data_IF_052606887127
#
_entry.id   IF_052606887127
#
_cell.length_a   1.000
_cell.length_b   1.000
_cell.length_c   1.000
_cell.angle_alpha   90.00
_cell.angle_beta   90.00
_cell.angle_gamma   90.00
#
_symmetry.space_group_name_H-M   'P 1'
#
loop_
_entity.id
_entity.type
_entity.pdbx_description
1 polymer ?
#
# COMPACT_ATOMS: atom_id res chain seq x y z
N UNK A 1 4.84 8.94 -4.38
CA UNK A 1 4.43 9.64 -5.43
C UNK A 1 2.95 9.73 -6.27
N UNK A 2 2.74 10.69 -6.98
CA UNK A 2 1.51 10.66 -7.68
C UNK A 2 1.57 10.40 -9.21
N UNK A 3 0.96 9.97 -10.12
CA UNK A 3 0.88 9.67 -11.21
C UNK A 3 -0.69 10.25 -11.63
N UNK A 4 -0.61 11.31 -12.43
CA UNK A 4 -1.62 11.75 -13.10
C UNK A 4 -2.49 11.34 -14.43
N UNK A 5 -1.73 10.50 -15.11
CA UNK A 5 -2.17 9.36 -16.18
C UNK A 5 -3.99 9.01 -15.93
N UNK A 6 -4.57 9.27 -17.03
CA UNK A 6 -5.94 8.63 -16.74
C UNK A 6 -5.78 6.74 -16.33
N UNK A 7 -6.73 6.12 -15.59
CA UNK A 7 -6.78 5.21 -15.44
C UNK A 7 -6.36 4.18 -16.56
N UNK A 8 -7.12 4.72 -17.56
CA UNK A 8 -7.00 3.45 -18.94
C UNK A 8 -5.70 3.77 -19.58
N UNK A 9 -4.37 4.44 -19.39
CA UNK A 9 -3.36 4.71 -19.88
C UNK A 9 -2.45 3.76 -19.99
N UNK A 10 -2.15 3.39 -21.57
CA UNK A 10 -1.60 2.04 -21.69
C UNK A 10 -0.08 2.04 -20.88
N UNK A 11 0.53 2.94 -20.71
CA UNK A 11 1.50 2.65 -20.12
C UNK A 11 1.68 3.67 -18.72
N UNK A 12 0.87 3.27 -17.70
CA UNK A 12 1.17 3.73 -16.66
C UNK A 12 2.29 4.01 -15.70
N UNK A 13 2.61 5.10 -14.81
CA UNK A 13 4.30 5.62 -14.29
C UNK A 13 4.59 4.31 -13.51
N UNK A 14 3.65 3.55 -12.96
CA UNK A 14 4.68 2.25 -12.20
C UNK A 14 5.11 1.82 -13.17
N UNK A 15 4.64 0.83 -14.32
CA UNK A 15 5.14 0.51 -15.14
C UNK A 15 6.48 1.11 -16.14
N UNK A 16 6.17 2.13 -16.44
CA UNK A 16 7.14 2.95 -17.10
C UNK A 16 8.39 3.13 -16.18
N UNK A 17 8.40 3.53 -14.66
CA UNK A 17 9.48 2.98 -13.65
C UNK A 17 10.16 2.04 -13.85
N UNK A 18 9.28 1.31 -13.59
CA UNK A 18 9.92 -0.71 -13.72
C UNK A 18 10.31 -0.73 -14.68
N UNK A 19 10.38 -0.28 -16.10
CA UNK A 19 10.78 -1.04 -16.67
C UNK A 19 12.45 0.03 -17.38
N UNK A 20 12.73 0.83 -16.86
CA UNK A 20 14.06 1.84 -16.43
C UNK A 20 14.64 1.29 -15.49
N UNK A 21 14.67 0.09 -15.05
CA UNK A 21 14.80 -0.53 -13.63
C UNK A 21 14.82 0.00 -12.17
N UNK A 22 13.66 0.85 -12.00
CA UNK A 22 13.61 1.53 -10.64
C UNK A 22 13.21 0.26 -9.77
N UNK A 23 12.89 0.83 -8.76
CA UNK A 23 12.66 -0.13 -7.79
C UNK A 23 11.39 0.38 -7.36
N UNK A 24 10.22 0.15 -7.70
CA UNK A 24 8.52 0.76 -8.11
C UNK A 24 7.47 -0.38 -6.86
N UNK A 25 6.65 0.20 -6.31
CA UNK A 25 5.71 -0.57 -5.54
C UNK A 25 4.64 0.30 -5.70
N UNK A 26 3.67 -0.79 -5.99
CA UNK A 26 1.81 -0.04 -5.89
C UNK A 26 1.12 -1.02 -5.24
N UNK A 27 0.08 -0.93 -4.56
CA UNK A 27 -0.72 -1.66 -4.51
C UNK A 27 -1.75 -2.56 -5.08
N UNK A 28 -1.71 -3.68 -5.26
CA UNK A 28 -2.51 -4.11 -6.51
C UNK A 28 -3.70 -4.84 -5.79
N UNK A 29 -5.08 -4.83 -6.42
CA UNK A 29 -6.28 -5.61 -6.39
C UNK A 29 -6.44 -6.06 -7.36
N UNK A 30 -7.17 -7.57 -6.99
CA UNK A 30 -7.86 -8.15 -7.85
C UNK A 30 -9.15 -7.68 -8.09
N UNK A 31 -9.44 -7.00 -9.49
CA UNK A 31 -10.80 -6.85 -9.77
C UNK A 31 -11.53 -7.50 -10.88
N UNK A 32 -12.48 -7.68 -10.78
CA UNK A 32 -13.66 -8.43 -12.00
C UNK A 32 -14.41 -7.41 -13.01
N UNK A 33 -13.70 -7.75 -14.05
CA UNK A 33 -13.98 -7.18 -15.61
C UNK A 33 -15.31 -8.43 -16.16
N UNK A 34 -16.92 -7.54 -17.04
CA UNK A 34 -17.22 -8.28 -17.96
C UNK A 34 -16.60 -7.46 -19.00
N UNK A 35 -16.21 -8.12 -19.97
CA UNK A 35 -16.10 -7.72 -21.34
C UNK A 35 -16.69 -8.77 -22.51
N UNK A 36 -17.62 -8.55 -23.09
CA UNK A 36 -18.24 -9.46 -24.30
C UNK A 36 -18.79 -10.77 -23.29
N UNK A 37 -19.76 -10.30 -22.28
CA UNK A 37 -20.39 -11.67 -21.35
C UNK A 37 -19.26 -12.79 -20.60
N UNK A 38 -18.08 -12.29 -20.85
CA UNK A 38 -16.89 -13.45 -20.23
C UNK A 38 -16.57 -12.23 -19.03
N UNK A 39 -16.84 -12.71 -17.85
CA UNK A 39 -15.71 -12.36 -16.33
C UNK A 39 -14.24 -12.81 -16.67
N UNK A 40 -13.42 -11.49 -16.55
CA UNK A 40 -12.09 -11.56 -16.65
C UNK A 40 -11.57 -10.74 -15.21
N UNK A 41 -10.76 -11.95 -14.37
CA UNK A 41 -9.95 -11.03 -13.35
C UNK A 41 -8.99 -10.92 -13.53
N UNK A 42 -8.63 -9.32 -13.34
CA UNK A 42 -7.59 -8.62 -13.37
C UNK A 42 -6.42 -7.80 -12.75
N UNK A 43 -5.34 -7.57 -12.07
CA UNK A 43 -4.61 -7.10 -10.95
C UNK A 43 -4.68 -5.59 -11.76
N UNK A 44 -4.79 -4.95 -10.83
CA UNK A 44 -4.95 -2.86 -11.00
C UNK A 44 -4.59 -2.37 -9.91
N UNK A 45 -4.07 -1.46 -10.02
CA UNK A 45 -3.98 -0.69 -8.36
C UNK A 45 -4.80 -0.07 -7.70
N UNK A 46 -4.42 -0.60 -6.25
CA UNK A 46 -6.12 -0.03 -5.16
C UNK A 46 -5.94 1.72 -5.56
N UNK A 47 -5.11 2.31 -5.43
CA UNK A 47 -5.02 3.72 -5.93
C UNK A 47 -4.80 4.07 -6.84
N UNK A 48 -5.00 4.35 -8.24
CA UNK A 48 -4.66 4.23 -9.43
C UNK A 48 -3.70 5.62 -9.95
N UNK A 49 -3.80 6.29 -8.98
CA UNK A 49 -2.76 7.32 -8.78
C UNK A 49 -1.32 7.31 -7.80
N UNK A 50 -1.79 6.46 -7.07
CA UNK A 50 -0.34 6.46 -6.07
C UNK A 50 0.88 5.66 -6.25
N UNK A 51 1.96 5.64 -6.57
CA UNK A 51 3.05 4.62 -6.24
C UNK A 51 4.08 5.12 -5.39
N UNK A 52 4.86 4.49 -4.81
CA UNK A 52 6.11 4.61 -4.09
C UNK A 52 7.62 4.11 -5.30
N UNK A 53 8.78 4.39 -4.94
CA UNK A 53 9.64 4.46 -5.30
C UNK A 53 10.55 4.89 -4.32
N UNK A 54 11.52 3.35 -4.22
CA UNK A 54 12.70 3.54 -3.83
C UNK A 54 14.21 4.01 -4.30
N UNK A 55 14.42 5.18 -4.32
CA UNK A 55 15.39 5.99 -4.82
C UNK A 55 16.21 6.74 -3.79
N UNK A 56 17.48 7.09 -4.53
CA UNK A 56 17.83 9.08 -4.39
C UNK A 56 17.52 9.84 -4.75
N UNK A 57 16.97 10.97 -3.29
CA UNK A 57 16.03 12.11 -4.17
C UNK A 57 16.52 12.84 -5.26
N UNK A 58 17.75 12.31 -5.82
CA UNK A 58 18.24 13.34 -7.07
C UNK A 58 17.92 12.39 -8.09
N UNK A 59 18.09 11.52 -7.98
CA UNK A 59 17.30 10.62 -9.16
C UNK A 59 15.80 10.87 -9.32
N UNK A 60 15.01 10.55 -8.56
CA UNK A 60 13.82 10.85 -8.50
C UNK A 60 13.23 12.58 -8.93
N UNK A 61 13.86 13.76 -8.40
CA UNK A 61 14.24 14.89 -9.00
C UNK A 61 14.04 15.06 -10.25
N UNK A 62 15.42 14.11 -10.48
CA UNK A 62 15.34 14.23 -12.11
C UNK A 62 14.36 13.24 -13.25
N UNK A 63 13.70 12.13 -12.66
CA UNK A 63 12.65 11.88 -13.83
C UNK A 63 11.08 12.65 -13.42
N UNK A 64 11.15 13.52 -12.24
CA UNK A 64 9.99 14.16 -11.82
C UNK A 64 10.21 15.28 -13.25
N UNK A 65 11.62 15.41 -13.27
CA UNK A 65 11.44 16.89 -14.02
C UNK A 65 11.44 16.83 -15.69
N UNK A 66 11.64 15.24 -16.26
CA UNK A 66 10.93 14.82 -17.28
C UNK A 66 9.94 14.07 -17.48
N UNK A 67 8.91 13.95 -16.29
CA UNK A 67 8.06 13.74 -16.67
C UNK A 67 7.00 14.12 -15.52
N UNK A 68 5.99 15.46 -16.85
CA UNK A 68 5.11 15.76 -16.51
C UNK A 68 3.57 15.37 -15.53
N UNK A 69 3.91 14.01 -16.03
CA UNK A 69 2.53 13.67 -15.29
C UNK A 69 2.74 12.66 -14.07
N UNK A 70 4.63 12.98 -13.32
CA UNK A 70 4.50 12.32 -12.52
C UNK A 70 5.45 13.50 -11.44
N UNK A 71 4.56 13.13 -10.29
CA UNK A 71 4.41 14.18 -8.99
C UNK A 71 4.72 14.10 -7.86
N UNK A 72 4.91 14.60 -7.07
CA UNK A 72 5.32 14.28 -5.75
C UNK A 72 4.18 14.22 -4.95
N UNK A 73 3.63 13.45 -3.89
CA UNK A 73 3.17 14.11 -3.09
C UNK A 73 3.17 14.38 -1.42
N UNK A 74 2.73 15.18 -1.15
CA UNK A 74 3.39 16.12 -0.64
C UNK A 74 2.57 16.26 1.14
N UNK A 75 3.00 16.44 2.67
CA UNK A 75 2.71 16.80 3.67
C UNK A 75 1.64 17.66 3.73
N UNK A 76 0.74 17.36 4.11
CA UNK A 76 -0.67 18.32 4.24
C UNK A 76 -0.05 18.78 6.24
N UNK A 77 0.16 20.14 6.15
CA UNK A 77 0.49 20.89 7.13
C UNK A 77 1.90 21.04 7.92
N UNK A 78 2.71 20.35 6.42
CA UNK A 78 4.01 20.35 6.92
C UNK A 78 4.65 21.48 5.71
N UNK A 79 6.05 21.64 5.82
CA UNK A 79 7.08 22.61 5.30
C UNK A 79 6.13 22.92 3.48
N UNK A 80 6.62 23.75 3.48
CA UNK A 80 6.03 24.20 1.91
C UNK A 80 6.73 23.17 0.68
N UNK A 81 5.87 22.26 -0.07
CA UNK A 81 6.56 21.33 -0.86
C UNK A 81 7.80 20.53 -0.15
N UNK A 82 7.09 20.14 1.19
CA UNK A 82 8.18 18.86 1.91
C UNK A 82 7.20 17.29 1.07
N UNK A 83 8.22 16.53 0.54
CA UNK A 83 7.26 15.14 0.08
C UNK A 83 7.01 14.12 1.30
N UNK A 84 6.53 13.65 0.85
CA UNK A 84 5.96 12.39 1.68
C UNK A 84 7.07 10.93 1.49
N UNK A 85 7.96 11.11 2.04
CA UNK A 85 8.83 9.99 2.56
C UNK A 85 8.23 8.61 3.77
N UNK A 86 8.64 7.64 3.46
CA UNK A 86 8.33 6.54 4.05
C UNK A 86 9.25 6.14 4.56
N UNK A 87 9.48 5.60 5.84
CA UNK A 87 11.07 4.71 6.19
C UNK A 87 11.03 3.60 5.86
N UNK A 88 12.35 3.60 5.17
CA UNK A 88 12.50 2.18 4.65
C UNK A 88 12.02 0.98 5.06
N UNK A 89 12.25 0.60 6.38
CA UNK A 89 11.82 -0.36 7.24
C UNK A 89 10.70 -0.46 7.42
N UNK A 90 9.54 0.85 7.44
CA UNK A 90 8.15 0.74 7.46
C UNK A 90 7.49 0.20 6.73
N UNK A 91 8.04 0.82 4.75
CA UNK A 91 7.74 0.13 3.73
C UNK A 91 8.31 -1.16 3.94
N UNK A 92 9.05 -1.75 4.18
CA UNK A 92 9.64 -3.00 4.04
C UNK A 92 8.45 -3.98 4.64
N UNK A 93 8.00 -3.36 5.80
CA UNK A 93 6.70 -4.37 6.59
C UNK A 93 5.38 -4.60 5.99
N UNK A 94 5.40 -3.20 5.07
CA UNK A 94 4.26 -3.18 4.75
C UNK A 94 4.16 -3.59 3.62
N UNK A 95 5.20 -4.18 2.34
CA UNK A 95 5.62 -5.21 1.26
C UNK A 95 5.24 -6.77 1.57
N UNK A 96 6.29 -6.70 2.51
CA UNK A 96 6.12 -8.24 3.30
C UNK A 96 4.87 -8.74 3.89
N UNK A 97 3.82 -7.69 4.59
CA UNK A 97 2.69 -7.73 4.86
C UNK A 97 1.88 -8.25 3.82
N UNK A 98 1.18 -7.55 2.89
CA UNK A 98 1.05 -7.88 1.44
C UNK A 98 1.35 -8.90 0.81
N UNK A 99 2.39 -9.75 0.39
CA UNK A 99 3.02 -10.84 0.26
C UNK A 99 2.86 -11.80 0.94
N UNK A 100 2.60 -11.98 2.33
CA UNK A 100 2.41 -12.86 3.38
C UNK A 100 1.17 -13.44 3.24
N UNK A 101 0.00 -12.18 2.52
CA UNK A 101 -1.42 -12.26 2.66
C UNK A 101 -1.96 -12.94 1.23
N UNK A 102 -2.69 -14.11 1.25
CA UNK A 102 -3.33 -14.25 0.03
C UNK A 102 -4.41 -13.44 -0.43
N UNK A 103 -4.82 -12.52 0.64
CA UNK A 103 -6.16 -11.62 0.52
C UNK A 103 -5.72 -10.17 1.02
N UNK A 104 -5.06 -9.91 0.96
CA UNK A 104 -4.57 -7.84 1.33
C UNK A 104 -5.78 -7.75 1.44
N UNK A 105 -6.08 -6.75 2.09
CA UNK A 105 -7.33 -5.90 2.04
C UNK A 105 -6.43 -4.64 2.22
N UNK A 106 -6.81 -3.27 1.28
CA UNK A 106 -6.37 -2.07 1.11
C UNK A 106 -7.51 -1.07 1.81
N UNK A 107 -7.04 -0.06 2.30
CA UNK A 107 -7.93 0.77 2.51
C UNK A 107 -7.37 2.45 2.30
N UNK A 108 -7.97 3.20 1.99
CA UNK A 108 -7.72 4.78 2.13
C UNK A 108 -7.60 5.30 3.80
N UNK A 109 -7.10 6.55 4.02
CA UNK A 109 -6.47 6.54 5.63
C UNK A 109 -8.02 7.09 5.99
N UNK A 110 -9.04 7.65 4.92
CA UNK A 110 -10.36 8.47 5.66
C UNK A 110 -11.17 6.90 5.77
N UNK A 111 -11.20 6.03 5.33
CA UNK A 111 -11.65 4.40 5.17
C UNK A 111 -11.52 3.89 6.66
N UNK A 112 -10.60 3.81 7.81
CA UNK A 112 -9.65 3.45 8.66
C UNK A 112 -10.92 4.81 9.67
N UNK A 113 -11.91 4.20 10.65
CA UNK A 113 -12.33 4.53 11.59
C UNK A 113 -11.42 4.02 12.94
N UNK A 114 -11.98 4.80 14.58
CA UNK A 114 -11.53 4.16 15.27
C UNK A 114 -12.12 2.33 15.99
N UNK A 115 -13.23 2.49 15.49
CA UNK A 115 -13.71 0.98 15.32
C UNK A 115 -13.52 0.17 14.61
N UNK A 116 -12.83 0.41 13.95
CA UNK A 116 -11.98 -0.47 12.83
C UNK A 116 -10.58 -1.31 13.65
N UNK A 117 -10.24 -0.11 14.46
CA UNK A 117 -9.23 -0.17 14.91
C UNK A 117 -8.93 -0.89 16.16
N UNK A 118 -8.43 -1.56 16.89
CA UNK A 118 -8.44 -2.83 18.21
C UNK A 118 -7.02 -1.97 18.73
N UNK A 119 -6.86 -3.43 20.06
CA UNK A 119 -5.18 -2.68 20.75
C UNK A 119 -4.34 -2.63 19.33
N UNK A 120 -3.13 -2.53 20.03
CA UNK A 120 -1.95 -2.33 19.33
C UNK A 120 -1.17 -4.05 19.64
N UNK A 121 -0.75 -4.31 18.84
CA UNK A 121 -0.31 -5.90 19.05
C UNK A 121 1.04 -5.95 18.00
N UNK A 122 1.47 -6.87 19.11
CA UNK A 122 2.82 -7.91 18.16
C UNK A 122 2.59 -9.12 17.83
N UNK A 123 3.13 -9.41 16.20
CA UNK A 123 2.84 -11.09 16.12
C UNK A 123 3.90 -11.45 16.32
N UNK A 124 3.71 -13.17 16.81
CA UNK A 124 4.99 -13.56 17.49
C UNK A 124 4.69 -15.00 16.69
N UNK A 125 5.74 -15.58 15.99
CA UNK A 125 5.93 -16.53 15.21
C UNK A 125 5.20 -16.37 13.71
N UNK A 126 5.19 -17.70 12.71
CA UNK A 126 5.07 -17.29 11.58
C UNK A 126 5.62 -16.36 11.00
N UNK A 127 4.72 -16.17 9.53
CA UNK A 127 5.09 -15.25 8.38
C UNK A 127 5.50 -13.96 8.59
N UNK A 128 4.43 -13.22 9.64
CA UNK A 128 4.31 -12.61 10.11
C UNK A 128 4.96 -12.28 11.93
N UNK A 129 6.47 -12.85 12.06
CA UNK A 129 6.95 -12.56 13.46
C UNK A 129 7.49 -10.98 13.30
N UNK A 130 7.44 -10.67 14.89
CA UNK A 130 7.46 -9.17 14.88
C UNK A 130 6.72 -8.22 14.16
N UNK A 131 5.65 -8.54 13.38
CA UNK A 131 5.39 -7.15 13.00
C UNK A 131 4.25 -6.82 14.13
N UNK A 132 4.39 -5.28 13.66
CA UNK A 132 3.31 -4.63 14.83
C UNK A 132 2.48 -3.53 14.22
N UNK A 133 1.31 -3.43 14.82
CA UNK A 133 0.02 -2.90 14.36
C UNK A 133 -1.48 -2.91 14.80
N UNK A 134 -2.36 -2.88 14.31
CA UNK A 134 -3.80 -2.97 15.42
C UNK A 134 -4.26 -4.08 14.68
N UNK A 135 -4.82 -4.67 15.86
CA UNK A 135 -5.40 -5.78 15.87
C UNK A 135 -7.19 -5.38 14.92
N UNK A 136 -7.48 -5.99 13.70
CA UNK A 136 -8.99 -5.77 13.67
C UNK A 136 -9.54 -7.03 13.55
N UNK A 137 -10.88 -6.83 14.82
CA UNK A 137 -11.59 -8.20 14.65
C UNK A 137 -13.42 -7.65 13.54
N UNK A 138 -13.53 -8.80 12.79
CA UNK A 138 -14.66 -8.89 11.82
C UNK A 138 -15.36 -9.62 12.32
N UNK A 139 -16.80 -8.73 13.20
CA UNK A 139 -18.22 -9.24 13.70
C UNK A 139 -18.56 -10.28 13.21
N UNK A 140 -19.12 -11.30 13.69
CA UNK A 140 -19.33 -12.98 12.96
C UNK A 140 -18.02 -13.47 12.06
N UNK A 141 -17.01 -12.95 11.88
CA UNK A 141 -16.01 -13.65 11.82
C UNK A 141 -15.08 -14.39 12.50
N UNK A 142 -14.35 -14.98 13.24
CA UNK A 142 -13.47 -16.02 13.89
C UNK A 142 -12.12 -16.09 13.54
N UNK A 143 -11.92 -15.05 11.77
CA UNK A 143 -10.52 -14.72 11.61
C UNK A 143 -10.56 -13.34 12.23
N UNK A 144 -9.13 -13.13 12.52
CA UNK A 144 -8.38 -12.02 12.76
C UNK A 144 -7.66 -11.31 11.94
N UNK A 145 -7.58 -10.34 11.94
CA UNK A 145 -6.60 -9.01 10.99
C UNK A 145 -5.37 -8.28 11.59
N UNK A 146 -4.23 -8.35 11.05
CA UNK A 146 -3.48 -7.08 11.42
C UNK A 146 -3.58 -6.04 10.93
N UNK A 147 -3.80 -4.76 11.20
CA UNK A 147 -3.89 -3.62 10.01
C UNK A 147 -2.80 -3.05 10.64
N UNK A 148 -1.93 -2.79 9.14
CA UNK A 148 -0.43 -1.93 9.16
C UNK A 148 -0.98 -0.78 8.63
N UNK A 149 -0.26 0.19 8.95
CA UNK A 149 -0.88 2.01 8.37
C UNK A 149 0.33 2.49 8.42
N UNK A 150 0.44 2.97 6.59
CA UNK A 150 1.34 4.00 5.97
C UNK A 150 0.68 5.40 6.38
N UNK A 151 1.19 6.24 7.42
CA UNK A 151 0.46 7.36 7.72
C UNK A 151 0.26 8.20 6.38
N UNK A 152 -1.00 8.90 6.73
CA UNK A 152 -1.17 9.70 5.26
C UNK A 152 -1.42 9.20 4.27
N UNK A 153 -1.18 7.87 3.90
CA UNK A 153 -1.21 7.28 2.93
C UNK A 153 -2.36 6.39 2.79
N UNK A 154 -2.21 5.17 3.26
CA UNK A 154 -3.00 4.33 3.16
C UNK A 154 -2.61 3.31 4.01
N UNK A 155 -3.64 1.98 4.48
CA UNK A 155 -3.09 1.28 5.52
C UNK A 155 -3.94 -0.43 4.40
N UNK A 156 -2.55 -1.65 4.93
CA UNK A 156 -3.49 -3.24 4.50
C UNK A 156 -3.68 -3.82 5.67
N UNK A 157 -4.92 -4.50 5.52
CA UNK A 157 -5.36 -5.10 6.77
C UNK A 157 -5.48 -7.14 6.27
N UNK A 158 -4.21 -7.71 7.11
CA UNK A 158 -4.06 -8.57 6.32
C UNK A 158 -4.29 -9.87 7.33
N UNK A 159 -4.49 -11.46 7.13
CA UNK A 159 -5.10 -12.00 8.28
C UNK A 159 -4.07 -12.95 8.80
N UNK A 160 -4.52 -12.85 10.18
CA UNK A 160 -3.28 -13.41 11.06
C UNK A 160 -4.10 -15.17 11.21
N UNK A 161 -3.10 -16.14 10.45
CA UNK A 161 -3.37 -17.46 11.19
C UNK A 161 -2.54 -18.07 11.78
N UNK A 162 -3.02 -18.53 13.07
CA UNK A 162 -1.81 -19.38 14.17
C UNK A 162 -0.75 -18.81 14.75
N UNK A 163 -0.72 -17.46 14.91
CA UNK A 163 0.30 -16.78 15.00
C UNK A 163 -0.31 -16.57 16.58
N UNK A 164 1.31 -16.42 17.57
CA UNK A 164 0.37 -15.13 18.96
C UNK A 164 0.36 -14.24 18.65
N UNK A 165 -0.27 -13.35 19.43
CA UNK A 165 -1.05 -12.17 19.57
C UNK A 165 -0.41 -11.87 20.85
N UNK A 166 0.84 -10.47 20.83
CA UNK A 166 1.04 -10.12 22.04
C UNK A 166 0.15 -8.96 21.99
N UNK A 167 -0.12 -8.42 23.07
CA UNK A 167 -0.68 -6.95 23.54
C UNK A 167 0.11 -6.01 24.10
N UNK A 168 0.55 -4.56 23.16
CA UNK A 168 1.55 -3.62 23.06
C UNK A 168 0.50 -2.70 24.16
#
# INVERSE_FOLDING_TARGET
MRDLKRSNALLPAYKQLSQVGMEVFTPMVSQLFSRNGKRIRREVPFMQDLLFVNDARQNIDLIVAKTPTLQYRFKKGGKYCEPIVIPQDAMARFIGATQASANPKYYAIDEISDLMCGRNIRIIGGVLDGYEGKLQTIRGSKTKHLIIILPSLLAVSVEINDEYIELL
#
